data_IF_413775567811
#
_entry.id   IF_413775567811
#
_cell.length_a   1.000
_cell.length_b   1.000
_cell.length_c   1.000
_cell.angle_alpha   90.00
_cell.angle_beta   90.00
_cell.angle_gamma   90.00
#
_symmetry.space_group_name_H-M   'P 1'
#
loop_
_entity.id
_entity.type
_entity.pdbx_description
1 polymer ?
#
# COMPACT_ATOMS: atom_id res chain seq x y z
N UNK A 1 16.30 -0.89 -7.22
CA UNK A 1 17.04 -0.19 -6.20
C UNK A 1 17.58 -1.01 -5.20
N UNK A 2 17.89 -2.25 -5.20
CA UNK A 2 19.02 -2.97 -4.69
C UNK A 2 18.29 -3.04 -2.82
N UNK A 3 17.46 -3.09 -2.59
CA UNK A 3 16.96 -2.55 -0.96
C UNK A 3 15.99 -3.61 -0.84
N UNK A 4 15.46 -4.77 -1.37
CA UNK A 4 14.91 -5.55 -1.49
C UNK A 4 14.81 -7.04 -1.84
N UNK A 5 14.27 -7.99 -1.44
CA UNK A 5 13.87 -9.20 -1.82
C UNK A 5 12.44 -9.52 -1.35
N UNK A 6 11.84 -9.56 -2.59
CA UNK A 6 10.13 -9.99 -2.42
C UNK A 6 10.57 -11.87 -2.63
N UNK A 7 10.08 -12.32 -1.21
CA UNK A 7 9.94 -13.53 -0.63
C UNK A 7 8.92 -14.52 -0.60
N UNK A 8 7.78 -13.30 -0.46
CA UNK A 8 6.62 -13.84 -0.43
C UNK A 8 5.60 -12.84 -1.68
N UNK A 9 4.90 -13.20 -2.47
CA UNK A 9 3.68 -12.28 -3.14
C UNK A 9 2.88 -12.92 -2.94
N UNK A 10 1.41 -12.59 -2.35
CA UNK A 10 -0.15 -12.60 -2.80
C UNK A 10 -0.82 -12.28 -4.04
N UNK A 11 -0.99 -12.33 -4.62
CA UNK A 11 -2.19 -11.95 -5.78
C UNK A 11 -3.10 -13.09 -6.66
N UNK A 12 -4.42 -12.77 -6.27
CA UNK A 12 -5.13 -13.87 -6.51
C UNK A 12 -5.61 -14.12 -8.11
N UNK A 13 -5.02 -13.37 -8.72
CA UNK A 13 -5.83 -13.56 -10.09
C UNK A 13 -4.43 -14.05 -10.31
N UNK A 14 -4.67 -15.57 -10.88
CA UNK A 14 -3.93 -16.18 -11.87
C UNK A 14 -2.90 -15.68 -12.52
N UNK A 15 -2.89 -15.39 -13.70
CA UNK A 15 -2.57 -14.86 -14.82
C UNK A 15 -1.20 -13.66 -14.47
N UNK A 16 -1.56 -12.95 -13.44
CA UNK A 16 -0.62 -12.28 -12.83
C UNK A 16 0.17 -12.87 -11.83
N UNK A 17 -0.41 -13.68 -11.11
CA UNK A 17 0.68 -14.46 -9.97
C UNK A 17 1.42 -15.42 -11.02
N UNK A 18 1.40 -15.86 -12.04
CA UNK A 18 1.60 -16.30 -13.27
C UNK A 18 3.42 -15.75 -13.67
N UNK A 19 2.42 -14.28 -13.81
CA UNK A 19 3.53 -13.84 -14.52
C UNK A 19 4.29 -12.82 -13.38
N UNK A 20 4.11 -13.10 -12.09
CA UNK A 20 4.82 -12.74 -11.07
C UNK A 20 6.25 -14.22 -10.68
N UNK A 21 5.27 -14.83 -10.91
CA UNK A 21 6.75 -16.42 -10.98
C UNK A 21 7.67 -16.23 -11.74
N UNK A 22 7.29 -15.78 -13.19
CA UNK A 22 7.89 -16.17 -14.14
C UNK A 22 9.56 -14.82 -14.04
N UNK A 23 9.11 -13.58 -12.77
CA UNK A 23 10.44 -12.85 -13.05
C UNK A 23 10.66 -12.63 -11.73
N UNK A 24 10.39 -13.92 -10.67
CA UNK A 24 10.75 -13.78 -9.26
C UNK A 24 10.99 -15.12 -8.70
N UNK A 25 11.96 -15.86 -10.02
CA UNK A 25 11.85 -17.78 -9.48
C UNK A 25 12.32 -18.12 -8.22
N UNK A 26 12.56 -17.20 -7.15
CA UNK A 26 13.15 -17.52 -5.75
C UNK A 26 11.89 -17.13 -4.46
N UNK A 27 10.67 -16.49 -5.33
CA UNK A 27 9.21 -16.05 -4.65
C UNK A 27 8.60 -17.16 -4.26
N UNK A 28 8.06 -17.13 -3.19
CA UNK A 28 6.85 -17.88 -3.07
C UNK A 28 5.41 -17.46 -3.30
N UNK A 29 4.63 -17.50 -4.36
CA UNK A 29 3.62 -16.71 -4.75
C UNK A 29 2.52 -17.80 -4.37
N UNK A 30 1.49 -17.04 -3.49
CA UNK A 30 0.13 -17.64 -3.51
C UNK A 30 -0.70 -17.10 -3.87
N UNK A 31 -1.62 -18.06 -4.84
CA UNK A 31 -3.09 -17.42 -5.49
C UNK A 31 -4.09 -17.72 -4.85
N UNK A 32 -4.35 -16.76 -3.71
CA UNK A 32 -5.21 -16.80 -2.99
C UNK A 32 -5.63 -14.96 -2.58
N UNK A 33 -6.91 -15.53 -1.99
CA UNK A 33 -7.42 -14.38 -1.23
C UNK A 33 -6.60 -13.98 0.05
N UNK A 34 -5.79 -12.88 -0.13
CA UNK A 34 -4.90 -12.86 1.28
C UNK A 34 -5.86 -12.58 3.00
N UNK A 35 -6.48 -12.38 2.60
CA UNK A 35 -7.98 -12.71 4.03
C UNK A 35 -7.53 -14.14 4.45
N UNK A 36 -7.49 -15.21 3.54
CA UNK A 36 -7.53 -16.54 3.87
C UNK A 36 -5.85 -16.81 4.64
N UNK A 37 -5.16 -15.94 3.58
CA UNK A 37 -3.70 -16.54 4.28
C UNK A 37 -3.19 -15.93 5.82
N UNK A 38 -3.74 -14.93 5.86
CA UNK A 38 -3.29 -13.75 7.22
C UNK A 38 -4.00 -15.06 8.10
N UNK A 39 -5.37 -15.42 8.15
CA UNK A 39 -5.69 -15.95 8.86
C UNK A 39 -5.12 -17.41 9.41
N UNK A 40 -4.59 -17.89 8.26
CA UNK A 40 -3.77 -19.22 8.49
C UNK A 40 -2.49 -18.72 9.23
N UNK A 41 -1.92 -17.75 9.03
CA UNK A 41 -0.57 -17.39 9.86
C UNK A 41 -1.44 -17.32 11.29
N UNK A 42 -2.50 -16.45 11.43
CA UNK A 42 -3.16 -15.94 13.24
C UNK A 42 -3.43 -17.14 13.64
N UNK A 43 -3.70 -18.13 12.74
CA UNK A 43 -4.00 -19.24 13.37
C UNK A 43 -2.95 -20.13 13.73
N UNK A 44 -1.36 -19.83 13.57
CA UNK A 44 -0.06 -20.50 13.84
C UNK A 44 0.02 -21.47 12.94
N UNK A 45 -0.38 -22.16 11.32
CA UNK A 45 -0.28 -22.49 10.55
C UNK A 45 1.10 -22.06 9.83
N UNK A 46 1.74 -23.22 9.47
CA UNK A 46 3.36 -22.66 9.01
C UNK A 46 3.34 -23.10 7.51
N UNK A 47 2.45 -23.67 6.78
CA UNK A 47 1.91 -24.05 5.76
C UNK A 47 0.65 -23.67 5.04
N UNK A 48 -0.24 -23.60 4.18
CA UNK A 48 -1.15 -23.52 2.98
C UNK A 48 -1.05 -24.98 2.97
N UNK A 49 -2.90 -25.16 2.21
CA UNK A 49 -3.11 -26.70 1.75
C UNK A 49 -2.35 -27.11 0.24
N UNK A 50 -1.29 -26.37 -0.57
CA UNK A 50 -0.42 -26.54 -0.86
C UNK A 50 1.26 -27.09 -0.83
N UNK A 51 0.77 -27.07 0.46
CA UNK A 51 2.43 -27.38 1.32
C UNK A 51 3.62 -26.02 1.17
N UNK A 52 2.93 -24.55 0.71
CA UNK A 52 3.99 -23.42 0.60
C UNK A 52 4.07 -22.64 2.01
N UNK A 53 5.29 -23.26 2.68
CA UNK A 53 5.61 -22.30 3.98
C UNK A 53 4.74 -20.79 3.81
N UNK A 54 4.38 -20.48 4.80
CA UNK A 54 3.51 -18.84 5.02
C UNK A 54 4.92 -18.32 6.01
N UNK A 55 4.84 -16.92 5.59
CA UNK A 55 6.18 -16.22 6.16
C UNK A 55 5.43 -16.01 7.63
N UNK A 56 6.15 -16.47 8.49
CA UNK A 56 6.04 -15.65 10.04
C UNK A 56 6.56 -14.80 10.51
N UNK A 57 6.00 -14.31 11.72
CA UNK A 57 6.87 -12.92 12.35
C UNK A 57 8.57 -12.68 12.34
N UNK A 58 9.34 -11.85 12.08
CA UNK A 58 10.21 -11.89 11.69
C UNK A 58 11.33 -12.29 10.13
N UNK A 59 10.14 -12.91 9.67
CA UNK A 59 10.50 -13.40 8.32
C UNK A 59 10.77 -11.82 7.46
N UNK A 60 9.19 -10.87 7.65
CA UNK A 60 8.89 -9.74 6.85
C UNK A 60 9.47 -8.80 7.06
N UNK A 61 10.17 -8.48 6.66
CA UNK A 61 11.25 -7.20 7.43
C UNK A 61 10.69 -5.97 6.27
N UNK A 62 10.06 -5.93 5.42
CA UNK A 62 9.40 -4.75 4.34
C UNK A 62 7.79 -5.45 3.92
N UNK A 63 6.83 -4.59 3.74
CA UNK A 63 5.58 -5.01 3.75
C UNK A 63 5.43 -3.40 2.27
N UNK A 64 4.66 -4.26 1.54
CA UNK A 64 4.89 -3.08 0.38
C UNK A 64 3.10 -3.83 -0.53
N UNK A 65 2.48 -2.98 -1.00
CA UNK A 65 1.27 -3.54 -1.67
C UNK A 65 0.29 -2.42 -2.07
N UNK A 66 -0.82 -2.67 -3.26
CA UNK A 66 -1.38 -1.79 -3.74
C UNK A 66 -2.94 -2.15 -3.96
N UNK A 67 -3.29 -2.23 -2.11
CA UNK A 67 -4.97 -2.73 -1.93
C UNK A 67 -6.11 -2.10 -3.17
N UNK A 68 -6.65 -2.89 -3.91
CA UNK A 68 -7.90 -2.00 -4.60
C UNK A 68 -9.00 -1.54 -4.13
N UNK A 69 -8.98 -0.41 -4.31
CA UNK A 69 -9.94 0.66 -3.47
C UNK A 69 -11.70 0.67 -3.66
N UNK A 70 -11.83 -0.45 -5.02
CA UNK A 70 -13.11 -0.77 -5.45
C UNK A 70 -14.61 -0.38 -4.45
N UNK A 71 -14.52 -0.35 -3.39
CA UNK A 71 -15.53 -0.06 -2.07
C UNK A 71 -15.78 1.48 -1.97
N UNK A 72 -14.63 2.24 -2.37
CA UNK A 72 -14.53 4.12 -1.90
C UNK A 72 -14.79 4.67 -3.42
N UNK A 73 -14.63 4.24 -4.37
CA UNK A 73 -14.37 5.16 -5.99
C UNK A 73 -15.57 5.87 -6.05
N UNK A 74 -15.64 7.03 -6.13
CA UNK A 74 -17.16 7.59 -6.09
C UNK A 74 -18.01 7.47 -7.50
N UNK A 75 -17.40 6.94 -8.17
CA UNK A 75 -18.50 5.90 -9.43
C UNK A 75 -19.08 4.13 -8.91
N UNK A 76 -19.46 4.01 -7.54
CA UNK A 76 -20.58 3.26 -6.83
C UNK A 76 -21.51 3.31 -6.58
N UNK A 77 -22.72 3.52 -6.88
CA UNK A 77 -23.82 3.83 -6.88
C UNK A 77 -24.67 3.53 -5.78
N UNK A 78 -23.84 2.62 -4.90
CA UNK A 78 -24.74 1.69 -3.55
C UNK A 78 -23.93 2.66 -2.30
N UNK A 79 -24.81 3.67 -1.64
CA UNK A 79 -24.09 4.53 -0.82
C UNK A 79 -24.62 4.27 0.44
N UNK A 80 -25.62 3.43 0.88
CA UNK A 80 -26.24 3.08 2.14
C UNK A 80 -25.44 2.36 3.49
N UNK A 81 -24.18 1.65 2.76
CA UNK A 81 -23.71 1.26 3.88
C UNK A 81 -22.05 1.02 4.33
N UNK A 82 -21.29 2.64 4.15
CA UNK A 82 -20.29 2.76 3.51
C UNK A 82 -19.04 2.60 4.78
N UNK A 83 -19.75 2.67 6.23
CA UNK A 83 -18.71 2.33 7.29
C UNK A 83 -18.46 0.68 7.35
N UNK A 84 -19.01 0.21 7.04
CA UNK A 84 -19.41 -1.43 7.33
C UNK A 84 -18.26 -2.09 6.15
N UNK A 85 -18.45 -1.42 4.18
CA UNK A 85 -17.47 -1.74 3.52
C UNK A 85 -16.66 -1.25 4.01
N UNK A 86 -16.24 -0.09 4.67
CA UNK A 86 -14.53 0.29 5.14
C UNK A 86 -13.70 -1.02 6.06
N UNK A 87 -14.73 -1.58 6.88
CA UNK A 87 -14.46 -2.50 7.89
C UNK A 87 -13.88 -3.68 6.93
N UNK A 88 -14.48 -4.28 6.00
CA UNK A 88 -14.27 -5.03 4.68
C UNK A 88 -13.25 -5.13 3.72
N UNK A 89 -13.07 -3.76 3.82
CA UNK A 89 -11.94 -3.52 3.08
C UNK A 89 -10.59 -3.63 2.76
N UNK A 90 -9.58 -4.34 1.62
CA UNK A 90 -8.35 -4.82 1.09
C UNK A 90 -7.87 -3.86 1.87
N UNK A 91 -8.07 -2.61 1.98
CA UNK A 91 -6.98 -1.64 2.90
C UNK A 91 -6.70 -2.03 4.51
N UNK A 92 -7.87 -2.49 4.74
CA UNK A 92 -8.04 -2.85 6.40
C UNK A 92 -6.89 -3.91 6.03
N UNK A 93 -7.66 -4.95 5.25
CA UNK A 93 -6.42 -6.03 5.32
C UNK A 93 -4.87 -6.19 5.55
N UNK A 94 -4.74 -5.22 4.52
CA UNK A 94 -3.49 -4.81 4.44
C UNK A 94 -2.84 -4.28 5.47
N UNK A 95 -3.23 -3.30 6.29
CA UNK A 95 -3.16 -2.84 7.67
C UNK A 95 -2.89 -4.06 8.18
N UNK A 96 -3.91 -4.80 8.63
CA UNK A 96 -3.91 -5.92 9.53
C UNK A 96 -2.65 -6.95 9.18
N UNK A 97 -1.91 -6.87 8.25
CA UNK A 97 -0.59 -7.59 7.66
C UNK A 97 0.54 -6.74 8.16
N UNK A 98 0.44 -5.94 8.59
CA UNK A 98 1.03 -4.79 8.74
C UNK A 98 1.02 -4.56 10.23
N UNK A 99 -0.40 -4.49 10.75
CA UNK A 99 0.01 -4.83 12.21
C UNK A 99 0.70 -6.06 13.05
N UNK A 100 0.44 -6.80 11.67
CA UNK A 100 0.74 -8.73 12.38
C UNK A 100 2.13 -9.12 12.71
N UNK A 101 2.89 -8.52 11.25
CA UNK A 101 3.91 -8.78 10.64
C UNK A 101 5.46 -8.08 11.54
N UNK A 102 4.72 -6.82 12.02
CA UNK A 102 5.63 -5.44 12.31
C UNK A 102 6.38 -5.15 11.20
N UNK A 103 6.12 -4.97 10.20
CA UNK A 103 7.95 -5.03 9.41
C UNK A 103 8.75 -3.47 9.54
N UNK A 104 10.03 -3.57 9.69
CA UNK A 104 10.56 -2.00 9.75
C UNK A 104 10.27 -1.26 8.48
N UNK A 105 9.77 -1.81 7.17
CA UNK A 105 9.18 -0.15 6.54
C UNK A 105 7.72 -1.06 5.93
N UNK A 106 6.65 -0.13 5.51
CA UNK A 106 5.19 -0.60 5.36
C UNK A 106 5.12 0.87 4.04
N UNK A 107 4.97 0.16 2.77
CA UNK A 107 4.83 1.14 1.83
C UNK A 107 3.04 0.52 1.18
N UNK A 108 2.08 1.61 1.30
CA UNK A 108 1.12 1.61 0.67
C UNK A 108 1.00 2.25 -0.62
N UNK A 109 0.76 1.95 -1.96
CA UNK A 109 0.56 2.73 -3.16
C UNK A 109 -1.35 2.68 -3.12
N UNK A 110 -1.47 3.57 -4.16
CA UNK A 110 -2.84 3.78 -4.29
C UNK A 110 -3.12 4.52 -5.69
N UNK A 111 -4.31 4.95 -6.07
CA UNK A 111 -4.83 5.91 -6.88
C UNK A 111 -4.62 7.37 -6.66
N UNK A 112 -4.07 8.41 -7.15
CA UNK A 112 -3.92 9.82 -6.42
C UNK A 112 -5.38 10.68 -5.53
N UNK A 113 -6.63 9.82 -5.90
CA UNK A 113 -7.53 9.88 -5.25
C UNK A 113 -8.13 9.62 -3.93
N UNK A 114 -6.85 8.08 -3.41
CA UNK A 114 -7.05 8.05 -2.17
C UNK A 114 -7.12 8.68 -1.21
N UNK A 115 -6.22 9.75 -1.38
CA UNK A 115 -6.02 10.93 -0.27
C UNK A 115 -7.47 11.97 -0.12
N UNK A 116 -8.83 11.86 -1.09
CA UNK A 116 -9.67 12.52 -1.07
C UNK A 116 -11.05 11.61 -0.76
N UNK A 117 -10.73 10.52 -1.20
CA UNK A 117 -11.85 9.43 -0.61
C UNK A 117 -12.60 9.77 0.87
N UNK A 118 -14.52 9.41 0.54
CA UNK A 118 -15.20 9.95 1.87
C UNK A 118 -14.58 10.89 2.35
N UNK A 119 -14.31 12.40 2.05
CA UNK A 119 -13.66 13.60 2.92
C UNK A 119 -12.14 12.94 3.52
N UNK A 120 -11.51 12.38 2.81
CA UNK A 120 -10.23 11.85 3.18
C UNK A 120 -10.19 11.39 4.48
N UNK A 121 -11.27 10.29 4.74
CA UNK A 121 -11.33 9.75 5.56
C UNK A 121 -10.90 8.25 5.48
N UNK A 122 -10.68 7.90 4.09
CA UNK A 122 -9.62 6.85 4.25
C UNK A 122 -8.65 6.98 4.66
N UNK A 123 -8.16 8.27 3.90
CA UNK A 123 -6.48 8.26 4.17
C UNK A 123 -6.36 8.61 5.83
N UNK A 124 -7.11 9.33 6.59
CA UNK A 124 -6.98 9.82 7.90
C UNK A 124 -7.04 8.84 8.73
N UNK A 125 -8.15 7.40 8.34
CA UNK A 125 -8.07 6.38 9.12
C UNK A 125 -6.53 5.46 9.13
N UNK A 126 -6.31 4.98 7.68
CA UNK A 126 -4.83 4.95 7.28
C UNK A 126 -3.72 5.16 8.14
N UNK A 127 -4.05 6.19 8.27
CA UNK A 127 -2.87 6.95 9.02
C UNK A 127 -3.09 7.37 10.80
N UNK A 128 -4.32 6.98 11.03
CA UNK A 128 -4.42 7.13 12.52
C UNK A 128 -4.21 5.34 12.87
N UNK A 129 -4.82 4.22 11.96
CA UNK A 129 -4.15 3.00 12.51
C UNK A 129 -2.75 3.04 12.46
N UNK A 130 -1.89 3.27 11.80
CA UNK A 130 0.00 3.57 11.62
C UNK A 130 0.17 4.05 12.76
N UNK A 131 -0.28 4.85 13.23
CA UNK A 131 0.15 5.83 14.71
C UNK A 131 -0.36 4.96 15.46
N UNK A 132 -1.50 4.35 16.10
CA UNK A 132 -2.09 3.50 16.37
C UNK A 132 -0.72 2.16 16.92
N UNK A 133 -0.55 1.96 15.65
CA UNK A 133 0.41 0.63 15.78
C UNK A 133 1.84 1.44 16.31
N UNK A 134 2.28 2.38 16.18
CA UNK A 134 3.32 3.19 16.92
C UNK A 134 4.37 3.51 15.42
N UNK A 135 4.29 3.31 14.33
CA UNK A 135 4.65 3.57 13.72
C UNK A 135 4.91 4.97 12.96
N UNK A 136 6.45 5.58 12.67
CA UNK A 136 6.19 6.98 11.73
C UNK A 136 5.78 6.63 10.50
N UNK A 137 4.85 7.52 10.35
CA UNK A 137 3.96 7.36 8.94
C UNK A 137 4.04 9.33 8.22
N UNK A 138 3.78 8.89 6.83
CA UNK A 138 3.59 9.97 5.60
C UNK A 138 3.05 9.45 4.77
N UNK A 139 2.29 10.87 4.28
CA UNK A 139 1.81 10.29 2.75
C UNK A 139 2.49 11.77 1.35
N UNK A 140 2.18 11.25 0.39
CA UNK A 140 2.14 11.99 -0.40
C UNK A 140 1.80 11.70 -1.90
N UNK A 141 1.99 12.83 -3.22
CA UNK A 141 1.40 12.45 -3.94
C UNK A 141 2.50 12.36 -5.05
N UNK A 142 2.93 11.68 -6.17
CA UNK A 142 4.09 11.18 -6.43
C UNK A 142 3.26 11.11 -8.31
N UNK A 143 3.65 12.00 -8.95
CA UNK A 143 3.74 11.65 -10.55
C UNK A 143 4.58 10.98 -11.50
N UNK A 144 4.69 10.14 -12.56
CA UNK A 144 5.25 8.64 -12.35
C UNK A 144 5.97 9.60 -13.99
N UNK A 145 5.79 9.98 -14.88
CA UNK A 145 6.32 11.10 -15.78
C UNK A 145 7.47 12.06 -14.89
N UNK A 146 7.41 12.41 -14.21
CA UNK A 146 8.78 12.98 -13.11
C UNK A 146 9.75 11.86 -12.86
N UNK A 147 9.74 10.98 -13.51
CA UNK A 147 10.74 9.48 -13.20
C UNK A 147 10.72 8.32 -14.40
N UNK A 148 10.77 9.35 -14.91
CA UNK A 148 11.46 8.89 -16.49
C UNK A 148 10.45 8.05 -17.31
N UNK A 149 9.12 8.07 -17.29
CA UNK A 149 8.38 7.46 -18.16
C UNK A 149 7.06 8.79 -19.09
N UNK A 150 6.76 8.16 -20.21
CA UNK A 150 5.98 9.36 -20.88
C UNK A 150 4.54 9.10 -20.75
N UNK A 151 4.13 8.84 -19.96
CA UNK A 151 3.23 8.89 -19.09
C UNK A 151 2.32 9.76 -17.66
N UNK A 152 1.34 10.39 -17.93
CA UNK A 152 0.58 11.27 -16.75
C UNK A 152 0.02 10.32 -15.44
N UNK A 153 0.26 10.00 -14.92
CA UNK A 153 -0.08 8.77 -14.01
C UNK A 153 0.13 9.33 -12.33
N UNK A 154 -0.40 9.76 -11.85
CA UNK A 154 -0.81 10.31 -10.44
C UNK A 154 -0.72 8.93 -9.39
N UNK A 155 0.24 8.92 -8.09
CA UNK A 155 -0.25 7.74 -7.34
C UNK A 155 -0.17 8.52 -6.09
N UNK A 156 -1.10 8.22 -5.53
CA UNK A 156 -0.50 8.25 -3.53
C UNK A 156 0.14 6.74 -3.13
N UNK A 157 1.43 7.57 -1.93
CA UNK A 157 1.35 6.57 -1.57
C UNK A 157 1.86 7.35 0.07
N UNK A 158 1.43 6.12 0.57
CA UNK A 158 1.72 6.19 2.10
C UNK A 158 3.28 5.04 2.57
N UNK A 159 3.88 5.84 3.41
CA UNK A 159 5.28 5.49 3.74
C UNK A 159 4.87 5.34 5.15
N UNK A 160 5.47 4.70 5.93
CA UNK A 160 5.77 4.15 7.35
C UNK A 160 7.07 3.22 7.94
N UNK A 161 7.41 3.67 8.67
CA UNK A 161 8.92 2.98 9.13
C UNK A 161 8.57 2.68 10.62
N UNK A 162 9.23 1.46 11.37
CA UNK A 162 8.62 1.03 12.80
C UNK A 162 9.49 2.27 13.59
N UNK A 163 9.44 2.06 14.30
CA UNK A 163 10.30 2.86 15.92
C UNK A 163 11.77 2.47 15.38
N UNK A 164 12.58 3.12 16.10
CA UNK A 164 14.13 2.83 15.75
C UNK A 164 14.35 3.23 14.03
N UNK A 165 13.67 3.12 13.48
CA UNK A 165 14.03 3.36 11.83
C UNK A 165 13.75 5.22 11.25
N UNK A 166 14.29 5.12 10.29
CA UNK A 166 14.25 6.67 9.58
C UNK A 166 13.48 7.02 8.24
N UNK A 167 12.34 7.38 9.20
CA UNK A 167 11.03 7.47 8.02
C UNK A 167 11.91 8.25 6.49
N UNK A 168 11.58 7.44 5.36
CA UNK A 168 12.04 7.68 4.13
C UNK A 168 11.13 9.16 3.63
N UNK A 169 12.10 9.84 2.56
CA UNK A 169 11.51 10.71 2.40
C UNK A 169 11.24 10.50 0.93
N UNK A 170 9.89 11.26 0.56
CA UNK A 170 9.54 10.70 -1.17
C UNK A 170 10.84 11.44 -2.07
N UNK A 171 10.83 10.40 -3.16
CA UNK A 171 11.85 10.64 -3.57
C UNK A 171 12.23 12.19 -5.10
N UNK A 172 12.46 13.48 -5.28
CA UNK A 172 12.72 14.59 -5.74
C UNK A 172 12.36 13.92 -7.24
N UNK A 173 12.12 14.75 -7.99
CA UNK A 173 11.82 14.73 -9.01
C UNK A 173 12.96 14.63 -10.32
N UNK A 174 12.89 13.74 -10.90
CA UNK A 174 14.25 13.24 -12.18
C UNK A 174 14.26 13.95 -13.36
N UNK A 175 13.09 13.99 -13.58
CA UNK A 175 12.65 15.03 -14.97
C UNK A 175 11.44 15.58 -14.81
N UNK A 176 11.68 16.86 -16.01
CA UNK A 176 11.04 17.66 -15.98
C UNK A 176 9.12 17.24 -16.79
N UNK A 177 8.37 17.57 -16.28
CA UNK A 177 6.95 17.03 -16.82
C UNK A 177 5.92 17.90 -16.83
N UNK A 178 4.73 18.30 -17.62
CA UNK A 178 3.91 19.34 -17.95
C UNK A 178 3.24 19.45 -16.38
N UNK A 179 3.71 20.61 -16.38
CA UNK A 179 3.36 21.28 -14.87
C UNK A 179 1.51 21.39 -14.45
N UNK A 180 0.89 21.64 -15.82
CA UNK A 180 -0.35 20.24 -15.08
C UNK A 180 -0.88 19.22 -14.78
N UNK A 181 0.37 18.68 -15.21
CA UNK A 181 0.22 17.20 -14.68
C UNK A 181 0.75 16.50 -13.41
N UNK A 182 1.26 17.54 -13.00
CA UNK A 182 2.57 18.00 -11.31
C UNK A 182 1.54 19.11 -10.29
N UNK A 183 0.25 19.03 -10.33
CA UNK A 183 -0.48 19.12 -9.14
C UNK A 183 -0.57 18.29 -7.87
N UNK A 184 0.99 18.40 -6.83
CA UNK A 184 0.56 17.10 -6.15
C UNK A 184 0.38 17.41 -4.73
N UNK A 185 -0.06 18.87 -4.46
CA UNK A 185 -0.32 18.78 -3.18
C UNK A 185 -1.95 18.42 -2.88
N UNK A 186 -2.59 18.50 -1.93
CA UNK A 186 -3.51 17.49 -0.72
C UNK A 186 -4.37 18.30 -0.31
N UNK A 187 -5.44 18.73 -0.37
CA UNK A 187 -6.09 19.23 1.18
C UNK A 187 -6.94 18.56 1.84
N UNK A 188 -6.60 18.32 2.85
CA UNK A 188 -7.07 17.49 3.84
C UNK A 188 -7.81 18.48 5.05
N UNK A 189 -9.52 18.38 5.23
CA UNK A 189 -9.89 19.56 6.47
C UNK A 189 -9.31 21.32 6.28
N UNK A 190 -9.43 21.37 4.80
CA UNK A 190 -8.94 22.59 4.73
C UNK A 190 -7.68 22.87 5.16
N UNK A 191 -6.72 22.06 5.38
CA UNK A 191 -4.98 21.98 5.34
C UNK A 191 -4.77 21.44 4.43
N UNK A 192 -3.78 22.33 3.58
CA UNK A 192 -2.73 21.82 2.80
C UNK A 192 -2.14 21.67 3.28
N UNK A 193 -1.67 20.46 2.09
CA UNK A 193 -0.51 19.13 2.77
C UNK A 193 0.61 19.15 1.53
N UNK A 194 1.95 19.38 1.24
CA UNK A 194 2.70 18.73 -0.05
C UNK A 194 3.92 17.88 0.92
N UNK A 195 4.30 17.17 0.25
CA UNK A 195 5.41 16.43 0.75
C UNK A 195 6.71 17.15 0.65
N UNK A 196 8.02 15.95 1.00
CA UNK A 196 8.92 17.27 1.27
C UNK A 196 9.93 17.17 -0.44
N UNK A 197 9.43 17.17 -1.09
CA UNK A 197 9.51 17.48 -2.60
C UNK A 197 9.45 19.07 -2.57
N UNK A 198 10.15 19.71 -3.01
CA UNK A 198 10.89 21.24 -2.82
C UNK A 198 10.50 21.43 -4.48
N UNK A 199 9.97 22.68 -4.75
CA UNK A 199 9.42 23.05 -6.26
C UNK A 199 9.36 24.52 -5.84
#
# INVERSE_FOLDING_TARGET
>A
AGVSETLWAIEMWEPAAQAFRLNNPGTTVFTEDCNVLLKLVMAGEKTNSLGQKLPQKGDVEMLCGGPPCQGFSGMNRFNSRTYSKFKNSLVVSFLSYCDYYRPRFFLLENVRNFVSFKRSMVLKLTLRCLVRMGYQCTFGVLQAGQYGVAQTRRRAIVLAAAPGEKLPMFPEPLHVFAPRACQLSVVVDDKKFVSNITR
#
